data_IF_942864065403
#
_entry.id   IF_942864065403
#
_cell.length_a   1.000
_cell.length_b   1.000
_cell.length_c   1.000
_cell.angle_alpha   90.00
_cell.angle_beta   90.00
_cell.angle_gamma   90.00
#
_symmetry.space_group_name_H-M   'P 1'
#
loop_
_entity.id
_entity.type
_entity.pdbx_description
1 polymer ?
#
# COMPACT_ATOMS: atom_id res chain seq x y z
N UNK A 1 -7.80 -20.86 -28.32
CA UNK A 1 -8.45 -21.22 -27.56
C UNK A 1 -7.72 -22.34 -26.31
N UNK A 2 -7.32 -21.46 -25.61
CA UNK A 2 -6.88 -22.03 -24.23
C UNK A 2 -7.07 -21.36 -22.92
N UNK A 3 -8.19 -21.62 -22.03
CA UNK A 3 -8.54 -21.20 -21.22
C UNK A 3 -7.54 -21.16 -19.86
N UNK A 4 -7.60 -19.78 -18.98
CA UNK A 4 -6.22 -20.04 -18.47
C UNK A 4 -7.32 -19.57 -16.78
N UNK A 5 -7.89 -20.55 -16.31
CA UNK A 5 -9.05 -20.33 -15.01
C UNK A 5 -8.11 -19.79 -13.92
N UNK A 6 -8.74 -18.70 -13.63
CA UNK A 6 -7.51 -17.65 -12.29
C UNK A 6 -7.91 -18.87 -11.15
N UNK A 7 -7.13 -18.97 -10.62
CA UNK A 7 -6.66 -19.89 -9.36
C UNK A 7 -7.15 -19.06 -8.28
N UNK A 8 -8.08 -18.99 -7.38
CA UNK A 8 -8.32 -18.29 -5.92
C UNK A 8 -7.15 -18.20 -4.63
N UNK A 9 -6.75 -17.39 -4.32
CA UNK A 9 -5.26 -17.86 -3.13
C UNK A 9 -6.20 -18.51 -1.91
N UNK A 10 -5.39 -19.52 -1.88
CA UNK A 10 -5.61 -20.46 -0.73
C UNK A 10 -5.69 -19.88 0.62
N UNK A 11 -5.65 -20.07 1.47
CA UNK A 11 -4.89 -19.73 3.01
C UNK A 11 -3.75 -20.68 3.34
N UNK A 12 -3.02 -19.78 3.54
CA UNK A 12 -1.82 -20.68 3.83
C UNK A 12 -1.55 -20.77 5.51
N UNK A 13 -2.46 -21.86 6.69
CA UNK A 13 -1.95 -22.61 7.36
C UNK A 13 -1.21 -22.63 7.91
N UNK A 14 -0.01 -22.11 8.31
CA UNK A 14 0.85 -22.52 8.96
C UNK A 14 1.16 -23.09 10.38
N UNK A 15 1.17 -24.20 10.97
CA UNK A 15 0.91 -24.83 12.28
C UNK A 15 2.18 -24.22 13.16
N UNK A 16 1.69 -23.40 14.05
CA UNK A 16 2.40 -23.33 15.56
C UNK A 16 1.52 -23.61 16.59
N UNK A 17 2.22 -25.32 17.10
CA UNK A 17 1.72 -25.79 17.86
C UNK A 17 2.38 -25.69 18.78
N UNK A 18 1.48 -24.33 20.49
CA UNK A 18 2.04 -24.42 21.65
C UNK A 18 1.07 -25.25 22.36
N UNK A 19 1.33 -25.81 23.57
CA UNK A 19 0.79 -27.54 24.17
C UNK A 19 0.35 -26.78 25.48
N UNK A 20 -1.58 -26.80 24.87
CA UNK A 20 -2.38 -26.48 25.89
C UNK A 20 -2.67 -27.63 26.75
N UNK A 21 -1.73 -27.35 28.03
CA UNK A 21 -3.16 -28.12 29.56
C UNK A 21 -4.33 -28.49 29.27
N UNK A 22 -4.65 -29.69 29.52
CA UNK A 22 -6.14 -29.72 29.30
C UNK A 22 -6.94 -30.11 30.87
N UNK A 23 -7.51 -29.37 31.56
CA UNK A 23 -7.79 -29.71 32.87
C UNK A 23 -9.97 -30.22 32.58
N UNK A 24 -9.74 -31.66 32.36
CA UNK A 24 -11.20 -32.05 31.92
C UNK A 24 -11.28 -32.12 33.73
N UNK A 25 -13.03 -31.67 34.34
CA UNK A 25 -13.21 -31.55 35.09
C UNK A 25 -15.31 -32.56 34.92
N UNK A 26 -15.28 -33.64 35.43
CA UNK A 26 -16.73 -34.43 34.98
C UNK A 26 -18.34 -33.52 35.30
N UNK A 27 -18.80 -34.19 34.23
CA UNK A 27 -20.56 -34.03 34.38
C UNK A 27 -21.18 -34.09 35.85
N UNK A 28 -22.00 -33.67 36.22
CA UNK A 28 -23.13 -33.96 37.06
C UNK A 28 -24.62 -33.91 36.07
N UNK A 29 -25.49 -34.96 36.16
CA UNK A 29 -26.48 -35.21 35.36
C UNK A 29 -27.80 -34.75 35.80
N UNK A 30 -28.82 -34.28 35.34
CA UNK A 30 -30.46 -33.63 35.92
C UNK A 30 -31.07 -34.02 35.59
N UNK A 31 -31.69 -35.06 34.98
CA UNK A 31 -33.09 -35.65 34.42
C UNK A 31 -34.31 -34.80 35.74
N UNK A 32 -35.05 -34.34 34.62
CA UNK A 32 -36.76 -33.92 35.01
C UNK A 32 -38.07 -33.59 33.91
N UNK A 33 -38.79 -34.23 34.04
CA UNK A 33 -39.56 -34.23 33.03
C UNK A 33 -41.11 -33.39 33.05
N UNK A 34 -41.96 -33.29 32.30
CA UNK A 34 -42.30 -31.76 31.75
C UNK A 34 -43.57 -31.82 32.19
N UNK A 35 -44.09 -30.61 32.37
CA UNK A 35 -45.52 -29.74 32.48
C UNK A 35 -45.51 -28.96 31.54
N UNK A 36 -46.62 -28.69 30.65
CA UNK A 36 -48.38 -28.93 30.73
C UNK A 36 -48.15 -27.51 29.73
N UNK A 37 -49.45 -27.46 28.90
CA UNK A 37 -49.95 -26.50 28.00
C UNK A 37 -51.16 -25.48 28.93
N UNK A 38 -50.39 -24.00 28.49
CA UNK A 38 -51.93 -23.05 28.34
C UNK A 38 -51.48 -22.26 27.75
N UNK A 39 -52.75 -22.00 26.82
CA UNK A 39 -53.02 -21.14 25.71
C UNK A 39 -53.44 -20.19 26.06
N UNK A 40 -52.78 -19.10 26.02
CA UNK A 40 -53.28 -17.89 26.08
C UNK A 40 -53.12 -16.71 25.05
N UNK A 41 -54.29 -16.48 24.14
CA UNK A 41 -54.29 -14.84 23.52
C UNK A 41 -53.50 -14.33 22.36
N UNK A 42 -54.02 -14.04 21.13
CA UNK A 42 -53.39 -13.33 20.27
C UNK A 42 -52.91 -11.71 20.57
N UNK A 43 -51.52 -11.88 20.21
CA UNK A 43 -51.12 -10.67 20.40
C UNK A 43 -50.50 -10.24 19.17
N UNK A 44 -50.55 -8.96 18.57
CA UNK A 44 -49.82 -9.12 16.87
C UNK A 44 -48.80 -8.96 16.96
N UNK A 45 -47.72 -9.69 16.32
CA UNK A 45 -46.51 -9.78 16.75
C UNK A 45 -45.47 -8.71 15.43
N UNK A 46 -45.84 -7.52 16.30
CA UNK A 46 -44.47 -6.75 16.11
C UNK A 46 -43.16 -7.17 15.66
N UNK A 47 -43.94 -7.74 13.83
CA UNK A 47 -42.73 -7.73 13.13
C UNK A 47 -41.29 -6.21 13.33
N UNK A 48 -40.52 -7.00 14.43
CA UNK A 48 -39.28 -5.90 13.87
C UNK A 48 -38.63 -6.23 12.61
N UNK A 49 -38.70 -4.96 12.30
CA UNK A 49 -38.23 -4.31 10.48
C UNK A 49 -36.70 -4.99 10.80
N UNK A 50 -36.58 -5.85 10.00
CA UNK A 50 -34.59 -6.20 9.83
C UNK A 50 -34.17 -4.75 9.20
N UNK A 51 -33.35 -4.09 9.61
CA UNK A 51 -32.55 -2.92 9.06
C UNK A 51 -32.49 -3.44 7.66
N UNK A 52 -32.83 -2.51 6.57
CA UNK A 52 -32.81 -2.82 5.43
C UNK A 52 -31.30 -2.75 5.27
N UNK A 53 -30.26 -3.49 4.66
CA UNK A 53 -29.13 -3.45 4.63
C UNK A 53 -29.24 -2.56 3.25
N UNK A 54 -28.76 -1.44 3.24
CA UNK A 54 -28.72 -0.12 2.51
C UNK A 54 -27.07 -0.32 1.66
N UNK A 55 -27.72 -1.21 0.21
CA UNK A 55 -26.86 -1.22 -0.67
C UNK A 55 -25.99 -0.15 -0.87
N UNK A 56 -25.68 0.13 -0.60
CA UNK A 56 -24.98 1.69 -0.84
C UNK A 56 -24.00 1.34 -1.81
N UNK A 57 -23.79 2.25 -3.27
CA UNK A 57 -23.17 2.32 -4.02
C UNK A 57 -21.52 2.54 -3.61
N UNK A 58 -20.72 1.51 -4.05
CA UNK A 58 -19.52 1.47 -4.14
C UNK A 58 -18.61 2.93 -4.70
N UNK A 59 -17.52 3.18 -3.96
CA UNK A 59 -17.06 4.31 -4.43
C UNK A 59 -15.42 4.10 -5.56
N UNK A 60 -15.85 4.53 -6.34
CA UNK A 60 -14.40 4.49 -7.72
C UNK A 60 -13.73 5.11 -7.13
N UNK A 61 -12.16 4.37 -6.91
CA UNK A 61 -11.27 4.68 -6.44
C UNK A 61 -10.01 4.60 -7.25
N UNK A 62 -9.55 5.83 -7.92
CA UNK A 62 -8.45 5.42 -8.70
C UNK A 62 -7.36 5.55 -8.08
N UNK A 63 -5.90 5.30 -8.37
CA UNK A 63 -4.64 5.33 -7.81
C UNK A 63 -3.85 5.03 -8.33
N UNK A 64 -2.60 6.04 -8.42
CA UNK A 64 -1.24 6.04 -9.01
C UNK A 64 -0.51 5.39 -9.03
N UNK A 65 -0.81 4.48 -7.88
CA UNK A 65 0.40 3.38 -7.35
C UNK A 65 -0.34 2.38 -7.03
N UNK A 66 0.70 1.24 -7.22
CA UNK A 66 0.35 -0.32 -6.34
C UNK A 66 0.17 -0.10 -4.42
N UNK A 67 0.79 0.98 -3.56
CA UNK A 67 0.72 0.81 -2.30
C UNK A 67 -0.30 1.44 -2.15
N UNK A 68 -0.81 2.64 -3.11
CA UNK A 68 -2.03 3.74 -2.70
C UNK A 68 -3.78 2.47 -3.33
N UNK A 69 -3.32 1.57 -4.08
CA UNK A 69 -4.16 0.65 -4.63
C UNK A 69 -4.18 -0.03 -3.47
N UNK A 70 -3.24 -1.20 -2.85
CA UNK A 70 -3.59 -1.55 -1.21
C UNK A 70 -4.37 -1.39 0.01
N UNK A 71 -3.55 0.06 -0.02
CA UNK A 71 -4.27 0.68 0.88
C UNK A 71 -6.01 0.93 0.79
N UNK A 72 -6.41 1.41 -0.33
CA UNK A 72 -7.74 1.82 -0.72
C UNK A 72 -8.43 0.59 -0.40
N UNK A 73 -7.66 -0.27 -1.00
CA UNK A 73 -8.78 -2.11 -1.00
C UNK A 73 -8.60 -2.53 0.65
N UNK A 74 -7.56 -2.62 1.48
CA UNK A 74 -7.49 -2.63 2.81
C UNK A 74 -8.82 -1.89 3.68
N UNK A 75 -9.26 -0.93 2.99
CA UNK A 75 -9.64 0.30 4.29
C UNK A 75 -11.35 0.14 3.96
N UNK A 76 -11.30 0.34 2.35
CA UNK A 76 -12.47 0.25 1.41
C UNK A 76 -13.18 -1.11 1.81
N UNK A 77 -12.44 -1.85 1.49
CA UNK A 77 -13.42 -3.48 1.45
C UNK A 77 -14.32 -3.25 -0.04
N UNK A 78 -15.48 -3.90 0.44
CA UNK A 78 -16.39 -3.97 -0.68
C UNK A 78 -17.06 -2.80 -1.13
N UNK A 79 -16.42 -1.80 -0.26
CA UNK A 79 -17.13 -0.66 -0.40
C UNK A 79 -16.87 0.34 -1.43
N UNK A 80 -15.26 0.06 -1.88
CA UNK A 80 -14.26 0.81 -2.83
C UNK A 80 -14.09 -0.55 -4.24
N UNK A 81 -14.59 0.30 -5.26
CA UNK A 81 -14.06 -0.12 -6.15
C UNK A 81 -12.61 0.04 -6.64
N UNK A 82 -11.54 -0.20 -6.55
CA UNK A 82 -10.32 0.42 -6.69
C UNK A 82 -9.64 0.05 -7.97
N UNK A 83 -9.16 1.12 -8.66
CA UNK A 83 -8.81 0.94 -10.32
C UNK A 83 -6.87 1.46 -10.39
N UNK A 84 -5.79 0.92 -10.40
CA UNK A 84 -4.64 0.57 -10.99
C UNK A 84 -4.42 0.82 -12.21
N UNK A 85 -4.79 1.56 -13.12
CA UNK A 85 -4.55 1.53 -14.67
C UNK A 85 -3.50 0.87 -14.96
N UNK A 86 -2.31 1.40 -14.30
CA UNK A 86 -0.70 1.22 -15.27
C UNK A 86 -0.54 -0.61 -15.77
N UNK A 87 0.29 -0.46 -16.11
CA UNK A 87 0.59 -1.91 -16.99
C UNK A 87 1.36 -2.63 -16.15
N UNK A 88 1.49 -3.96 -15.97
CA UNK A 88 2.16 -4.45 -14.60
C UNK A 88 3.98 -4.75 -15.21
N UNK A 89 3.77 -4.54 -16.43
CA UNK A 89 5.27 -5.10 -17.29
C UNK A 89 5.99 -3.41 -17.53
N UNK A 90 5.52 -2.24 -16.68
CA UNK A 90 6.26 -0.74 -16.77
C UNK A 90 6.67 -0.41 -15.74
N UNK A 91 7.35 0.64 -15.61
CA UNK A 91 7.50 1.17 -14.89
C UNK A 91 6.50 2.17 -14.53
N UNK A 92 6.06 2.31 -13.29
CA UNK A 92 4.45 3.20 -13.03
C UNK A 92 4.78 4.55 -12.96
N UNK A 93 5.94 4.63 -12.31
CA UNK A 93 6.64 6.14 -12.24
C UNK A 93 6.59 6.71 -13.24
N UNK A 94 6.88 6.59 -14.39
CA UNK A 94 7.36 6.78 -15.60
C UNK A 94 6.17 6.69 -16.77
N UNK A 95 5.07 5.91 -16.32
CA UNK A 95 4.02 5.58 -17.16
C UNK A 95 3.15 6.65 -17.94
N UNK A 96 2.48 6.65 -18.71
CA UNK A 96 1.47 7.90 -19.36
C UNK A 96 0.56 7.30 -19.74
N UNK A 97 -0.92 7.39 -19.38
CA UNK A 97 -2.07 7.17 -19.82
C UNK A 97 -2.21 7.94 -20.57
N UNK A 98 -3.16 6.87 -21.16
CA UNK A 98 -4.23 7.09 -22.31
C UNK A 98 -5.33 8.20 -22.42
N UNK A 99 -6.06 8.31 -23.55
CA UNK A 99 -6.96 9.43 -23.64
C UNK A 99 -8.24 8.44 -22.58
N UNK A 100 -8.45 7.64 -22.89
CA UNK A 100 -9.52 6.73 -22.16
C UNK A 100 -8.86 6.48 -20.69
N UNK A 101 -7.80 6.14 -20.26
CA UNK A 101 -7.01 5.96 -18.47
C UNK A 101 -7.35 7.47 -17.98
N UNK A 102 -6.95 9.29 -18.70
CA UNK A 102 -7.78 10.11 -18.28
C UNK A 102 -8.93 10.61 -18.23
N UNK A 103 -10.00 9.97 -19.09
CA UNK A 103 -11.14 9.57 -18.83
C UNK A 103 -12.09 9.37 -17.74
N UNK A 104 -11.29 8.05 -17.43
CA UNK A 104 -11.56 7.28 -16.29
C UNK A 104 -11.04 7.83 -14.91
N UNK A 105 -9.92 8.34 -15.09
CA UNK A 105 -9.52 9.14 -13.81
C UNK A 105 -10.21 10.26 -13.36
N UNK A 106 -11.13 11.27 -14.35
CA UNK A 106 -11.78 12.33 -14.47
C UNK A 106 -13.11 11.66 -14.11
N UNK A 107 -13.60 10.81 -14.43
CA UNK A 107 -14.71 9.94 -13.79
C UNK A 107 -15.23 9.44 -12.53
N UNK A 108 -13.87 9.18 -11.98
CA UNK A 108 -13.83 8.71 -10.56
C UNK A 108 -14.31 9.24 -9.31
N UNK A 109 -14.48 8.93 -8.48
CA UNK A 109 -14.97 9.09 -7.23
C UNK A 109 -14.15 10.01 -6.67
N UNK A 110 -12.90 9.30 -6.52
CA UNK A 110 -11.59 9.61 -5.64
C UNK A 110 -9.85 9.31 -6.47
N UNK A 111 -8.90 10.01 -6.95
CA UNK A 111 -7.93 9.98 -7.31
C UNK A 111 -7.18 10.34 -6.51
N UNK A 112 -6.20 8.86 -5.77
CA UNK A 112 -5.14 8.87 -4.83
C UNK A 112 -4.23 9.09 -5.62
N UNK A 113 -3.32 10.58 -5.22
CA UNK A 113 -1.99 10.88 -5.85
C UNK A 113 -1.17 10.24 -4.51
N UNK A 114 0.24 9.72 -4.97
CA UNK A 114 1.26 10.03 -3.97
C UNK A 114 2.00 10.66 -3.54
N UNK A 115 1.75 12.23 -4.15
CA UNK A 115 2.66 13.17 -3.86
C UNK A 115 3.94 13.01 -4.30
N UNK A 116 4.92 14.38 -3.90
CA UNK A 116 6.14 13.92 -4.25
C UNK A 116 6.96 13.64 -5.37
N UNK A 117 6.32 14.31 -5.98
CA UNK A 117 6.28 14.10 -8.01
C UNK A 117 6.14 13.09 -8.27
N UNK A 118 5.54 12.06 -7.99
CA UNK A 118 5.31 10.97 -8.37
C UNK A 118 3.92 10.91 -9.53
N UNK A 119 3.91 9.97 -10.62
CA UNK A 119 3.37 10.18 -11.34
C UNK A 119 2.91 11.65 -12.33
N UNK A 120 4.46 11.78 -12.94
CA UNK A 120 4.83 13.58 -13.67
C UNK A 120 3.79 13.95 -14.55
N UNK A 121 2.45 12.79 -15.14
CA UNK A 121 1.76 13.01 -16.12
C UNK A 121 0.41 13.77 -15.38
N UNK A 122 0.38 13.63 -14.49
CA UNK A 122 -0.88 14.45 -13.39
C UNK A 122 -0.31 16.14 -13.38
N UNK A 123 0.86 16.66 -13.92
CA UNK A 123 0.95 18.20 -13.96
C UNK A 123 0.41 19.04 -15.20
N UNK A 124 0.23 17.72 -16.03
CA UNK A 124 -0.44 17.85 -17.33
C UNK A 124 -2.15 17.68 -17.89
N UNK A 125 -2.18 16.95 -16.98
CA UNK A 125 -3.78 16.17 -17.06
C UNK A 125 -4.53 17.04 -16.47
N UNK A 126 -5.81 17.33 -17.22
CA UNK A 126 -7.09 17.93 -16.49
C UNK A 126 -7.94 17.16 -16.11
N UNK A 127 -8.00 17.37 -14.56
CA UNK A 127 -8.91 16.39 -13.61
C UNK A 127 -9.65 17.15 -12.44
N UNK A 128 -11.34 17.24 -12.03
CA UNK A 128 -11.47 17.72 -11.45
C UNK A 128 -10.59 17.86 -9.73
N UNK A 129 -10.59 18.60 -9.50
CA UNK A 129 -9.38 19.16 -8.00
C UNK A 129 -10.28 18.67 -7.04
N UNK A 130 -11.35 18.88 -6.63
CA UNK A 130 -12.13 18.13 -5.89
C UNK A 130 -12.29 16.63 -5.38
N UNK A 131 -11.75 16.01 -6.74
CA UNK A 131 -11.70 14.52 -6.76
C UNK A 131 -10.29 13.82 -6.28
N UNK A 132 -8.72 14.66 -6.52
CA UNK A 132 -7.70 14.53 -6.23
C UNK A 132 -7.26 14.33 -4.30
N UNK A 133 -6.53 13.68 -3.97
CA UNK A 133 -6.49 13.31 -2.65
C UNK A 133 -4.92 13.06 -2.46
N UNK A 134 -3.75 14.47 -2.12
CA UNK A 134 -2.75 14.04 -2.18
C UNK A 134 -2.44 13.36 -0.52
N UNK A 135 -2.27 12.48 -0.86
CA UNK A 135 -1.72 11.56 0.51
C UNK A 135 -0.34 11.57 1.70
N UNK A 136 0.42 12.82 0.58
CA UNK A 136 1.67 13.09 1.42
C UNK A 136 1.55 14.19 1.98
N UNK A 137 0.58 15.31 2.18
CA UNK A 137 0.50 16.17 2.30
C UNK A 137 0.44 16.45 3.69
N UNK A 138 0.17 15.93 4.75
CA UNK A 138 0.22 15.34 6.23
C UNK A 138 1.54 15.42 6.63
N UNK A 139 2.36 15.07 5.85
CA UNK A 139 4.10 15.07 5.94
C UNK A 139 4.68 15.44 4.79
N UNK A 140 4.68 16.83 4.10
CA UNK A 140 5.26 17.33 3.14
C UNK A 140 6.69 17.84 3.70
N UNK A 141 6.59 18.25 5.15
CA UNK A 141 7.81 18.68 5.36
C UNK A 141 8.84 17.36 5.48
N UNK A 142 8.63 16.00 6.13
CA UNK A 142 9.40 15.41 5.83
C UNK A 142 9.75 14.77 4.35
N UNK A 143 9.56 15.27 3.70
CA UNK A 143 9.89 14.47 1.75
C UNK A 143 11.41 14.54 2.08
N UNK A 144 12.04 13.92 1.41
CA UNK A 144 13.19 13.36 0.85
C UNK A 144 13.53 14.65 -0.41
N UNK A 145 14.52 15.55 -0.23
CA UNK A 145 15.41 15.84 -1.48
C UNK A 145 16.13 14.62 -1.92
N UNK A 146 15.14 14.17 -3.34
CA UNK A 146 16.79 13.57 -3.22
C UNK A 146 18.11 13.91 -4.43
N UNK A 147 18.08 15.16 -4.29
CA UNK A 147 19.18 15.49 -5.48
C UNK A 147 19.20 15.21 -6.80
N UNK A 148 20.03 16.39 -7.23
CA UNK A 148 20.18 15.88 -8.76
C UNK A 148 20.84 14.47 -8.66
N UNK A 149 19.92 13.62 -9.40
CA UNK A 149 20.40 12.12 -10.08
C UNK A 149 21.77 12.15 -10.36
N UNK A 150 22.67 11.50 -9.43
CA UNK A 150 23.86 11.26 -10.12
C UNK A 150 23.71 10.76 -11.72
N UNK A 151 24.10 10.82 -12.58
CA UNK A 151 24.64 10.77 -14.04
C UNK A 151 25.87 9.93 -13.86
N UNK A 152 25.63 8.49 -14.53
CA UNK A 152 26.27 7.74 -14.63
C UNK A 152 26.21 6.79 -16.19
N UNK A 153 26.98 7.05 -16.94
CA UNK A 153 27.06 6.77 -18.29
C UNK A 153 27.42 5.05 -18.32
N UNK A 154 26.44 4.42 -19.21
CA UNK A 154 26.84 2.67 -18.93
C UNK A 154 27.39 2.84 -20.57
N UNK A 155 28.29 1.96 -21.01
CA UNK A 155 28.56 1.98 -22.22
C UNK A 155 27.62 1.50 -22.95
N UNK A 156 28.16 1.80 -24.43
CA UNK A 156 27.56 1.70 -25.72
C UNK A 156 25.90 2.45 -25.85
N UNK A 157 25.56 3.07 -25.40
CA UNK A 157 25.16 4.79 -26.11
C UNK A 157 23.61 4.73 -25.95
N UNK A 158 22.81 3.77 -24.59
CA UNK A 158 21.73 4.37 -23.96
C UNK A 158 21.81 5.34 -23.04
N UNK A 159 21.74 6.70 -22.65
CA UNK A 159 21.77 7.49 -22.10
C UNK A 159 20.52 7.22 -20.71
N UNK A 160 20.20 6.32 -20.05
CA UNK A 160 19.10 6.48 -19.28
C UNK A 160 19.45 7.51 -18.45
N UNK A 161 19.15 8.72 -18.45
CA UNK A 161 19.23 9.91 -17.13
C UNK A 161 17.83 9.55 -16.60
N UNK A 162 17.89 9.11 -15.35
CA UNK A 162 17.00 8.99 -14.29
C UNK A 162 17.03 11.11 -14.03
N UNK A 163 17.08 12.03 -14.60
CA UNK A 163 17.19 13.37 -14.65
C UNK A 163 16.80 14.25 -15.22
N UNK A 164 15.68 15.00 -15.40
CA UNK A 164 14.71 15.80 -15.95
C UNK A 164 15.42 16.54 -17.03
N UNK A 165 15.11 16.11 -18.21
CA UNK A 165 15.38 16.82 -19.57
C UNK A 165 14.40 17.86 -19.22
N UNK A 166 14.51 18.76 -19.41
CA UNK A 166 14.04 20.33 -19.41
C UNK A 166 13.10 20.70 -17.77
N UNK A 167 13.53 20.98 -16.91
CA UNK A 167 13.58 21.97 -16.30
C UNK A 167 12.40 22.17 -14.91
N UNK A 168 13.82 22.09 -13.49
CA UNK A 168 12.93 22.08 -12.70
C UNK A 168 11.83 22.14 -12.05
N UNK A 169 12.33 20.28 -11.38
CA UNK A 169 11.45 20.08 -10.84
C UNK A 169 12.62 19.55 -9.52
N UNK A 170 13.02 19.70 -8.23
CA UNK A 170 13.25 18.85 -7.08
C UNK A 170 13.21 17.70 -6.80
N UNK A 171 14.06 17.02 -7.76
CA UNK A 171 13.93 15.32 -7.23
C UNK A 171 13.53 15.18 -6.00
N UNK A 172 12.50 14.84 -5.78
CA UNK A 172 11.71 14.42 -4.53
C UNK A 172 11.68 13.08 -4.57
N UNK A 173 12.39 12.36 -3.17
CA UNK A 173 12.41 10.60 -3.53
C UNK A 173 10.95 10.76 -2.90
N UNK A 174 10.07 9.74 -4.09
CA UNK A 174 8.62 9.40 -4.00
C UNK A 174 8.66 8.20 -3.17
N UNK A 175 9.15 7.14 -2.93
CA UNK A 175 9.07 5.80 -2.33
C UNK A 175 8.99 5.95 -1.25
N UNK A 176 8.27 7.30 -0.13
CA UNK A 176 7.38 7.21 0.93
C UNK A 176 7.26 5.90 1.54
N UNK A 177 5.85 5.35 1.10
CA UNK A 177 5.52 4.15 1.48
C UNK A 177 6.66 2.79 2.14
N UNK A 178 7.66 3.42 2.02
CA UNK A 178 9.15 2.76 2.37
C UNK A 178 9.31 2.90 4.10
N UNK A 179 8.97 3.78 4.35
CA UNK A 179 8.77 3.92 6.05
C UNK A 179 7.61 3.85 5.87
N UNK A 180 6.70 2.89 7.23
CA UNK A 180 5.43 2.35 7.36
C UNK A 180 5.05 3.34 8.28
N UNK A 181 5.71 4.20 8.51
CA UNK A 181 5.14 5.44 9.40
C UNK A 181 4.60 6.09 8.14
N UNK A 182 5.01 6.90 7.14
CA UNK A 182 4.81 7.50 6.42
C UNK A 182 3.18 7.02 5.10
N UNK A 183 3.40 5.62 5.41
CA UNK A 183 2.58 4.85 4.73
C UNK A 183 1.07 5.16 5.36
N UNK A 184 1.64 5.15 7.12
CA UNK A 184 0.50 5.20 7.70
C UNK A 184 -0.88 6.14 7.85
N UNK A 185 -0.04 7.55 7.59
CA UNK A 185 -0.11 8.73 7.64
C UNK A 185 -1.06 8.54 5.78
N UNK A 186 -0.33 8.23 5.00
CA UNK A 186 -0.68 8.13 3.21
C UNK A 186 -1.89 7.02 3.37
N UNK A 187 -2.13 6.69 4.20
CA UNK A 187 -3.28 5.26 4.60
C UNK A 187 -4.51 6.57 5.71
N UNK A 188 -4.04 7.10 6.47
CA UNK A 188 -5.08 7.72 7.14
C UNK A 188 -5.85 8.91 6.11
N UNK A 189 -5.11 9.40 5.51
CA UNK A 189 -5.58 10.66 4.53
C UNK A 189 -6.38 9.54 3.44
N UNK A 190 -6.74 8.49 3.11
CA UNK A 190 -7.62 7.55 2.34
C UNK A 190 -8.64 7.57 3.08
N UNK A 191 -8.63 7.42 4.73
CA UNK A 191 -9.22 6.71 5.79
C UNK A 191 -10.66 8.06 5.23
N UNK A 192 -9.64 9.04 5.44
CA UNK A 192 -10.65 10.43 5.62
C UNK A 192 -11.17 10.94 4.45
N UNK A 193 -10.71 10.48 3.21
CA UNK A 193 -11.43 11.68 1.91
C UNK A 193 -12.12 10.43 1.61
N UNK A 194 -12.19 8.89 1.86
CA UNK A 194 -13.56 7.60 2.19
C UNK A 194 -14.58 8.25 2.59
N UNK A 195 -14.41 8.39 4.22
CA UNK A 195 -15.33 8.97 4.89
C UNK A 195 -16.15 10.04 4.43
N UNK A 196 -15.42 11.07 4.18
CA UNK A 196 -15.88 12.19 3.32
C UNK A 196 -16.97 11.96 2.35
N UNK A 197 -16.71 11.18 1.50
CA UNK A 197 -17.14 11.19 0.21
C UNK A 197 -18.63 9.72 0.35
N UNK A 198 -18.23 9.08 2.02
CA UNK A 198 -19.43 8.58 2.04
C UNK A 198 -19.38 8.52 3.73
N UNK A 199 -20.03 9.21 4.66
CA UNK A 199 -20.01 9.38 5.98
C UNK A 199 -20.91 8.06 6.79
N UNK A 200 -21.73 7.39 6.33
CA UNK A 200 -22.94 6.04 6.44
C UNK A 200 -21.91 5.16 6.41
N UNK A 201 -20.83 5.32 6.04
CA UNK A 201 -19.82 3.72 6.07
C UNK A 201 -18.34 4.14 6.97
N UNK A 202 -18.50 5.38 7.83
CA UNK A 202 -17.70 5.81 8.29
C UNK A 202 -16.87 4.53 9.28
N UNK A 203 -17.98 4.17 10.13
CA UNK A 203 -17.31 2.81 11.38
C UNK A 203 -16.11 1.58 10.18
N UNK A 204 -16.79 1.36 9.01
CA UNK A 204 -16.14 0.10 8.75
C UNK A 204 -14.76 0.85 7.96
N UNK A 205 -14.66 2.35 7.54
CA UNK A 205 -13.51 2.84 6.87
C UNK A 205 -12.97 2.82 8.40
N UNK A 206 -12.59 3.70 9.41
CA UNK A 206 -11.84 3.23 10.32
C UNK A 206 -11.40 1.64 10.98
N UNK A 207 -12.90 0.54 10.82
CA UNK A 207 -12.28 -0.92 11.01
C UNK A 207 -11.20 -1.35 9.80
N UNK A 208 -11.28 -1.26 8.77
CA UNK A 208 -10.24 -1.49 7.50
C UNK A 208 -9.22 -0.21 7.79
N UNK A 209 -8.99 0.96 8.09
CA UNK A 209 -7.97 1.43 9.05
C UNK A 209 -7.30 1.19 9.66
N UNK A 210 -7.91 0.47 10.87
CA UNK A 210 -7.27 0.30 12.14
C UNK A 210 -6.35 -0.93 11.94
N UNK A 211 -7.03 -1.66 11.28
CA UNK A 211 -6.41 -3.43 10.48
C UNK A 211 -5.36 -2.74 9.88
N UNK A 212 -5.20 -2.35 8.79
CA UNK A 212 -4.22 -1.51 8.17
C UNK A 212 -2.50 -1.41 9.19
N UNK A 213 -3.57 -0.39 9.86
CA UNK A 213 -2.37 0.60 10.97
C UNK A 213 -2.05 -0.34 11.75
N UNK A 214 -2.78 -1.62 12.31
CA UNK A 214 -1.51 -2.45 12.82
C UNK A 214 -0.47 -3.35 12.38
N UNK A 215 -0.61 -3.73 11.36
CA UNK A 215 0.07 -4.63 10.11
C UNK A 215 1.06 -3.39 9.74
N UNK A 216 0.73 -2.44 9.72
CA UNK A 216 2.02 -1.63 8.94
C UNK A 216 2.81 -1.05 10.31
N UNK A 217 2.49 -1.18 11.62
CA UNK A 217 3.08 -0.85 12.65
C UNK A 217 4.18 -1.81 13.14
N UNK A 218 3.09 -3.08 12.90
CA UNK A 218 3.82 -4.38 13.10
C UNK A 218 5.33 -4.61 12.48
N UNK A 219 4.90 -4.47 10.73
CA UNK A 219 5.63 -4.24 9.93
C UNK A 219 6.97 -3.09 10.18
N UNK A 220 6.62 -2.00 10.89
CA UNK A 220 7.64 -1.14 11.95
C UNK A 220 8.71 -1.68 12.77
N UNK A 221 8.14 -2.75 13.49
CA UNK A 221 8.70 -3.30 14.73
C UNK A 221 9.90 -4.01 13.90
N UNK A 222 9.03 -5.03 12.94
CA UNK A 222 10.26 -5.90 12.55
C UNK A 222 11.64 -5.37 11.79
N UNK A 223 11.44 -4.38 10.57
CA UNK A 223 12.31 -3.70 10.63
C UNK A 223 13.04 -3.45 11.44
N UNK A 224 12.85 -2.27 12.90
CA UNK A 224 13.71 -2.00 13.59
C UNK A 224 14.53 -3.33 14.36
N UNK A 225 13.58 -4.19 14.29
CA UNK A 225 14.70 -5.80 14.83
C UNK A 225 15.53 -6.27 13.72
N UNK A 226 15.28 -6.16 12.62
CA UNK A 226 16.38 -6.77 11.62
C UNK A 226 17.26 -5.44 11.28
N UNK A 227 16.89 -4.34 11.13
CA UNK A 227 17.90 -3.23 10.54
C UNK A 227 19.15 -3.03 12.21
N UNK A 228 18.68 -2.54 13.10
CA UNK A 228 19.21 -3.24 14.40
C UNK A 228 20.06 -4.45 14.81
N UNK A 229 19.91 -5.56 14.22
CA UNK A 229 21.09 -6.53 14.08
C UNK A 229 21.67 -6.33 13.08
N UNK A 230 21.12 -5.86 12.14
CA UNK A 230 22.58 -5.50 10.86
C UNK A 230 23.43 -4.83 11.56
N UNK A 231 23.00 -3.66 12.13
CA UNK A 231 24.07 -2.45 12.78
C UNK A 231 24.58 -1.62 11.53
N UNK A 232 25.75 -1.52 11.31
CA UNK A 232 26.40 -0.46 10.48
C UNK A 232 26.89 -1.74 8.85
N UNK A 233 26.26 -3.07 8.56
CA UNK A 233 26.73 -3.89 7.79
C UNK A 233 26.01 -3.53 6.25
N UNK A 234 26.82 -2.71 5.60
CA UNK A 234 26.13 -2.47 4.01
C UNK A 234 25.62 -3.20 3.52
N UNK A 235 24.19 -2.57 3.34
CA UNK A 235 23.41 -2.94 2.12
C UNK A 235 23.65 -2.76 0.63
N UNK A 236 23.44 -3.48 0.06
CA UNK A 236 23.48 -2.93 -1.77
C UNK A 236 21.95 -3.22 -1.85
N UNK A 237 21.78 -2.07 -2.29
CA UNK A 237 20.89 -2.30 -3.15
C UNK A 237 20.59 -1.85 -5.17
N UNK A 238 19.97 -2.46 -5.74
CA UNK A 238 20.01 -2.28 -7.04
C UNK A 238 19.59 -1.03 -7.56
N UNK A 239 18.81 -0.15 -7.08
CA UNK A 239 18.10 0.95 -7.33
C UNK A 239 18.20 1.77 -6.47
N UNK A 240 18.15 3.19 -6.60
CA UNK A 240 18.11 4.48 -5.87
C UNK A 240 16.89 4.66 -4.74
N UNK A 241 15.98 3.62 -4.61
CA UNK A 241 14.59 3.79 -4.13
C UNK A 241 14.45 3.93 -2.81
N UNK A 242 15.57 3.47 -1.63
CA UNK A 242 15.26 3.37 -0.47
C UNK A 242 15.50 4.09 0.28
N UNK A 243 15.94 5.48 0.18
CA UNK A 243 15.79 6.93 1.13
C UNK A 243 15.11 6.68 2.23
N UNK A 244 14.16 6.91 2.05
CA UNK A 244 12.78 6.82 3.27
C UNK A 244 13.03 5.49 4.54
N UNK A 245 13.58 4.28 3.57
CA UNK A 245 14.04 2.82 4.34
C UNK A 245 15.64 3.07 5.43
N UNK A 246 15.95 3.85 4.55
CA UNK A 246 17.57 4.40 4.62
C UNK A 246 17.51 5.58 6.30
N UNK A 247 16.52 6.37 5.80
CA UNK A 247 16.45 7.87 7.44
C UNK A 247 15.70 6.69 8.17
N UNK A 248 14.65 5.54 7.86
CA UNK A 248 13.82 5.65 9.20
C UNK A 248 14.79 4.47 10.15
N UNK A 249 15.51 3.95 9.56
CA UNK A 249 16.39 2.41 9.86
C UNK A 249 17.37 2.75 10.75
N UNK A 250 17.98 4.17 9.87
CA UNK A 250 19.75 3.85 9.73
C UNK A 250 20.78 3.22 8.96
N UNK A 251 19.99 2.58 8.06
CA UNK A 251 20.39 1.65 7.21
C UNK A 251 21.97 2.30 6.26
N UNK A 252 23.14 1.84 5.87
CA UNK A 252 24.40 1.96 5.75
C UNK A 252 23.97 1.28 4.13
N UNK A 253 23.22 2.17 3.47
CA UNK A 253 22.65 1.90 2.42
C UNK A 253 23.40 2.00 0.94
N UNK A 254 23.91 1.24 -0.15
CA UNK A 254 24.73 2.01 -0.99
C UNK A 254 23.77 1.08 -2.51
N UNK A 255 23.58 2.33 -3.33
CA UNK A 255 22.79 1.63 -4.44
C UNK A 255 23.58 1.60 -5.58
N UNK A 256 23.56 0.63 -6.85
CA UNK A 256 24.54 0.30 -7.56
C UNK A 256 24.16 0.94 -9.05
N UNK A 257 22.75 0.78 -8.74
CA UNK A 257 21.92 1.52 -10.33
C UNK A 257 22.08 -0.06 -11.31
N UNK A 258 21.63 -0.82 -10.90
CA UNK A 258 21.41 -2.29 -12.27
C UNK A 258 19.76 -2.70 -12.32
N UNK A 259 19.75 -2.55 -13.58
CA UNK A 259 18.58 -3.21 -14.25
C UNK A 259 18.35 -4.23 -13.92
N UNK A 260 17.11 -4.80 -13.44
CA UNK A 260 16.12 -6.36 -13.24
C UNK A 260 16.66 -7.33 -14.35
N UNK A 261 17.46 -8.07 -14.26
CA UNK A 261 17.30 -9.05 -15.42
C UNK A 261 18.58 -8.98 -16.40
N UNK A 262 19.86 -8.06 -16.33
CA UNK A 262 20.77 -7.89 -16.53
C UNK A 262 21.67 -8.01 -16.09
N UNK A 263 22.59 -8.94 -16.42
CA UNK A 263 23.80 -9.37 -15.40
C UNK A 263 25.06 -8.57 -15.50
N UNK A 264 25.19 -7.38 -14.55
CA UNK A 264 26.21 -6.65 -13.85
C UNK A 264 27.67 -7.16 -15.05
N UNK A 265 28.45 -6.13 -15.31
CA UNK A 265 29.86 -6.43 -16.29
C UNK A 265 30.77 -6.46 -15.09
N UNK A 266 31.73 -6.48 -15.87
CA UNK A 266 33.21 -6.47 -15.12
C UNK A 266 33.56 -5.05 -14.28
N UNK A 267 33.35 -3.91 -14.97
CA UNK A 267 33.30 -2.71 -14.81
C UNK A 267 32.28 -2.27 -13.35
N UNK A 268 31.29 -2.83 -13.32
CA UNK A 268 30.23 -2.76 -12.87
C UNK A 268 30.67 -3.35 -11.01
N UNK A 269 31.10 -4.89 -11.83
CA UNK A 269 31.31 -5.83 -10.51
C UNK A 269 32.71 -4.74 -9.74
N UNK A 270 34.06 -4.04 -10.60
CA UNK A 270 34.69 -3.24 -10.58
C UNK A 270 34.13 -2.39 -9.24
N UNK A 271 33.60 -1.41 -10.04
CA UNK A 271 32.72 -0.65 -8.69
C UNK A 271 32.39 -0.43 -7.32
N UNK A 272 31.37 -1.30 -7.78
CA UNK A 272 30.79 -2.31 -6.60
C UNK A 272 31.78 -2.55 -5.32
N UNK A 273 32.87 -3.15 -5.77
CA UNK A 273 34.33 -3.98 -4.85
C UNK A 273 35.15 -2.52 -4.38
N UNK A 274 35.18 -1.08 -5.38
CA UNK A 274 35.44 -0.01 -4.70
C UNK A 274 34.28 0.69 -3.88
N UNK A 275 33.58 0.81 -3.92
CA UNK A 275 31.97 1.00 -3.12
C UNK A 275 32.15 0.38 -1.75
N UNK A 276 32.26 -1.04 -1.84
CA UNK A 276 32.26 -1.37 -0.68
C UNK A 276 33.66 -1.70 0.30
N UNK A 277 35.05 -0.85 -0.37
CA UNK A 277 36.17 -0.66 0.28
C UNK A 277 35.86 0.89 0.94
N UNK A 278 34.96 1.69 0.68
CA UNK A 278 34.63 2.67 1.21
C UNK A 278 33.35 3.17 1.97
N UNK A 279 32.39 2.25 1.48
CA UNK A 279 31.60 2.06 2.72
C UNK A 279 31.42 0.52 3.29
N UNK A 280 32.32 0.35 4.63
CA UNK A 280 32.61 -0.93 5.30
C UNK A 280 31.71 -0.82 6.00
#
# INVERSE_FOLDING_TARGET
>A
MANIEYVRPGRYVGNWRAPTIAVFAFLATGCGQPAEQQSTADMPKATAREPAATNTASLTVYTVNYPLAYFAARIGGDRVRVEFPAPPDGDPANWAPGEADITAYATADLVLLNGAGYAGWINTAVLPADKLVDTSAAFADRLIDAGSAVTHSHGDGVEHSHGDEEGNQSSTAFTTWLDPQLAIAQAAAIRDSLILQQPESAADFRAGFDSLEADLTALDQDFEAVFEALGDTPVVFSHPVYQYLERRYGVNGISVHWEPGEAPGDDELTALGEKMIRHP
#
